data_IF_616198359280
#
_entry.id   IF_616198359280
#
_cell.length_a   1.000
_cell.length_b   1.000
_cell.length_c   1.000
_cell.angle_alpha   90.00
_cell.angle_beta   90.00
_cell.angle_gamma   90.00
#
_symmetry.space_group_name_H-M   'P 1'
#
loop_
_entity.id
_entity.type
_entity.pdbx_description
1 polymer ?
#
# COMPACT_ATOMS: atom_id res chain seq x y z
N UNK A 1 69.57 12.12 4.12
CA UNK A 1 69.66 10.81 4.18
C UNK A 1 68.40 10.94 4.19
N UNK A 2 67.70 10.42 2.36
CA UNK A 2 65.71 10.64 1.98
C UNK A 2 65.99 8.66 1.45
N UNK A 3 64.93 8.71 2.38
CA UNK A 3 64.48 7.31 2.10
C UNK A 3 62.54 7.51 1.33
N UNK A 4 62.74 7.36 0.57
CA UNK A 4 62.03 7.49 -1.00
C UNK A 4 61.16 6.00 -0.81
N UNK A 5 59.97 5.92 -0.53
CA UNK A 5 59.11 4.41 -0.34
C UNK A 5 58.52 5.13 -1.99
N UNK A 6 58.64 4.26 -2.72
CA UNK A 6 57.52 4.12 -4.01
C UNK A 6 56.82 3.29 -3.53
N UNK A 7 55.10 3.69 -3.69
CA UNK A 7 54.72 2.65 -3.68
C UNK A 7 53.65 2.36 -5.06
N UNK A 8 53.61 1.05 -5.61
CA UNK A 8 52.97 0.93 -7.16
C UNK A 8 51.67 1.61 -7.12
N UNK A 9 51.11 2.19 -8.13
CA UNK A 9 50.08 2.43 -8.29
C UNK A 9 49.35 1.56 -8.75
N UNK A 10 47.91 1.01 -8.65
CA UNK A 10 47.28 -0.32 -9.12
C UNK A 10 47.22 0.14 -10.28
N UNK A 11 47.07 -0.66 -11.35
CA UNK A 11 47.06 -0.85 -12.89
C UNK A 11 45.10 0.02 -13.08
N UNK A 12 44.62 0.79 -13.53
CA UNK A 12 43.57 1.15 -14.30
C UNK A 12 42.74 -0.06 -14.94
N UNK A 13 43.07 -1.22 -14.92
CA UNK A 13 42.18 -2.35 -15.83
C UNK A 13 40.91 -1.68 -16.30
N UNK A 14 40.29 -0.87 -17.26
CA UNK A 14 39.08 -0.79 -17.82
C UNK A 14 38.30 -1.72 -18.01
N UNK A 15 37.40 -2.60 -16.56
CA UNK A 15 36.24 -3.42 -16.81
C UNK A 15 35.12 -2.46 -16.76
N UNK A 16 34.74 -2.49 -18.34
CA UNK A 16 33.48 -1.62 -18.40
C UNK A 16 32.11 -2.20 -17.66
N UNK A 17 31.87 -2.18 -16.66
CA UNK A 17 31.35 -2.86 -15.69
C UNK A 17 29.64 -2.56 -15.65
N UNK A 18 29.47 -3.00 -16.73
CA UNK A 18 27.79 -3.45 -17.23
C UNK A 18 27.34 -3.84 -14.99
N UNK A 19 27.15 -2.45 -14.53
CA UNK A 19 26.14 -2.09 -13.50
C UNK A 19 24.85 -3.00 -13.85
N UNK A 20 24.64 -4.65 -13.35
CA UNK A 20 23.61 -5.27 -13.06
C UNK A 20 23.03 -4.22 -11.99
N UNK A 21 21.86 -3.09 -12.77
CA UNK A 21 21.19 -3.04 -11.68
C UNK A 21 20.26 -3.94 -10.99
N UNK A 22 20.91 -4.73 -10.00
CA UNK A 22 19.59 -6.12 -9.28
C UNK A 22 18.58 -5.43 -9.65
N UNK A 23 17.54 -5.77 -10.07
CA UNK A 23 16.50 -5.53 -10.78
C UNK A 23 15.48 -5.29 -9.74
N UNK A 24 14.65 -4.18 -9.61
CA UNK A 24 13.65 -3.85 -8.14
C UNK A 24 12.34 -5.04 -8.68
N UNK A 25 12.54 -5.47 -7.35
CA UNK A 25 11.35 -6.78 -7.81
C UNK A 25 10.46 -6.64 -7.08
N UNK A 26 8.71 -6.32 -7.13
CA UNK A 26 8.02 -6.31 -6.30
C UNK A 26 7.00 -7.92 -6.48
N UNK A 27 7.35 -8.04 -4.94
CA UNK A 27 6.41 -9.70 -4.46
C UNK A 27 4.24 -9.04 -4.58
N UNK A 28 3.70 -8.99 -5.73
CA UNK A 28 2.30 -8.78 -5.79
C UNK A 28 1.36 -10.08 -5.13
N UNK A 29 0.99 -9.97 -3.97
CA UNK A 29 -0.11 -10.77 -4.04
C UNK A 29 -1.32 -10.39 -4.30
N UNK A 30 -2.19 -11.02 -5.05
CA UNK A 30 -3.59 -10.49 -6.00
C UNK A 30 -4.59 -10.30 -4.96
N UNK A 31 -4.85 -9.37 -5.17
CA UNK A 31 -5.94 -8.40 -4.29
C UNK A 31 -5.20 -8.05 -2.97
N UNK A 32 -4.49 -7.37 -2.86
CA UNK A 32 -3.83 -7.17 -1.40
C UNK A 32 -3.36 -5.54 -1.56
N UNK A 33 -2.91 -5.35 -0.94
CA UNK A 33 -2.03 -3.98 -0.77
C UNK A 33 -0.94 -3.04 -1.46
N UNK A 34 -0.70 -4.58 -2.14
CA UNK A 34 0.32 -4.25 -2.69
C UNK A 34 -0.01 -3.51 -4.10
N UNK A 35 -1.02 -3.20 -4.24
CA UNK A 35 -1.46 -2.28 -5.66
C UNK A 35 -0.84 -0.94 -5.89
N UNK A 36 -0.82 -0.40 -4.04
CA UNK A 36 -0.19 0.89 -3.83
C UNK A 36 1.35 0.95 -4.33
N UNK A 37 2.09 -0.34 -4.43
CA UNK A 37 3.67 -0.25 -4.88
C UNK A 37 3.59 -0.07 -5.85
N UNK A 38 2.43 -1.13 -6.41
CA UNK A 38 2.74 -0.96 -8.49
C UNK A 38 2.20 0.70 -9.20
N UNK A 39 1.79 1.47 -8.25
CA UNK A 39 1.08 2.48 -8.55
C UNK A 39 2.12 3.92 -8.49
N UNK A 40 2.71 3.62 -7.04
CA UNK A 40 3.96 4.87 -6.59
C UNK A 40 5.06 4.55 -7.97
N UNK A 41 5.32 2.82 -8.28
CA UNK A 41 6.51 2.27 -9.19
C UNK A 41 6.02 3.41 -10.35
N UNK A 42 4.93 3.03 -11.01
CA UNK A 42 4.46 3.87 -12.25
C UNK A 42 4.13 5.39 -11.96
N UNK A 43 4.01 5.90 -10.90
CA UNK A 43 4.14 7.31 -10.97
C UNK A 43 5.64 7.93 -11.65
N UNK A 44 6.67 7.06 -10.36
CA UNK A 44 7.98 7.60 -10.60
C UNK A 44 8.46 7.22 -11.92
N UNK A 45 7.90 6.02 -12.66
CA UNK A 45 8.71 5.73 -13.74
C UNK A 45 10.09 4.67 -13.58
N UNK A 46 9.90 4.51 -12.38
CA UNK A 46 11.04 3.07 -12.07
C UNK A 46 10.66 1.64 -13.01
N UNK A 47 11.40 1.31 -13.40
CA UNK A 47 11.75 0.02 -13.88
C UNK A 47 11.48 -1.48 -12.93
N UNK A 48 11.27 -2.24 -13.01
CA UNK A 48 10.89 -2.94 -12.06
C UNK A 48 10.04 -4.70 -12.37
N UNK A 49 10.54 -5.60 -12.19
CA UNK A 49 10.31 -6.47 -11.92
C UNK A 49 8.78 -7.01 -10.92
N UNK A 50 7.78 -7.88 -12.10
CA UNK A 50 7.07 -7.62 -10.99
C UNK A 50 6.82 -9.83 -11.16
N UNK A 51 6.39 -10.17 -9.56
CA UNK A 51 6.62 -11.87 -9.22
C UNK A 51 5.08 -11.87 -9.00
N UNK A 52 4.06 -12.24 -9.27
CA UNK A 52 2.29 -12.36 -9.39
C UNK A 52 2.78 -13.90 -8.12
N UNK A 53 1.34 -13.35 -7.27
CA UNK A 53 1.37 -14.86 -6.17
C UNK A 53 -0.20 -14.48 -6.18
N UNK A 54 -0.87 -15.96 -6.35
CA UNK A 54 -2.15 -16.35 -6.05
C UNK A 54 -2.50 -16.75 -4.66
N UNK A 55 -3.66 -16.32 -4.29
CA UNK A 55 -4.04 -16.51 -2.96
C UNK A 55 -4.61 -18.36 -2.80
N UNK A 56 -3.97 -18.64 -1.82
CA UNK A 56 -4.86 -20.13 -1.72
C UNK A 56 -6.28 -20.69 -2.04
N UNK A 57 -6.70 -21.40 -2.74
CA UNK A 57 -8.13 -20.97 -3.35
C UNK A 57 -9.03 -21.54 -2.02
N UNK A 58 -8.46 -22.54 -1.05
CA UNK A 58 -9.58 -22.89 0.11
C UNK A 58 -9.22 -22.12 1.50
N UNK A 59 -8.09 -21.59 2.04
CA UNK A 59 -7.97 -20.76 3.24
C UNK A 59 -7.95 -19.13 2.59
N UNK A 60 -8.06 -18.98 1.41
CA UNK A 60 -7.43 -17.57 0.84
C UNK A 60 -6.33 -17.11 1.67
N UNK A 61 -5.38 -17.46 2.12
CA UNK A 61 -3.59 -17.03 2.21
C UNK A 61 -2.82 -17.22 1.83
N UNK A 62 -2.21 -16.06 1.69
CA UNK A 62 -0.58 -16.70 0.70
C UNK A 62 -0.26 -17.42 0.71
N UNK A 63 0.55 -17.83 -0.31
CA UNK A 63 1.11 -19.19 -0.76
C UNK A 63 2.62 -19.22 0.21
N UNK A 64 3.33 -20.55 0.58
CA UNK A 64 4.65 -20.61 0.92
C UNK A 64 5.57 -20.05 0.50
N UNK A 65 5.51 -19.70 -1.09
CA UNK A 65 6.54 -19.02 -1.27
C UNK A 65 6.61 -17.79 -1.02
N UNK A 66 6.05 -17.08 -0.46
CA UNK A 66 5.80 -15.76 -0.42
C UNK A 66 7.16 -15.78 0.89
N UNK A 67 6.91 -16.77 1.83
CA UNK A 67 7.41 -16.69 3.29
C UNK A 67 9.12 -17.32 2.72
N UNK A 68 9.11 -17.91 1.63
CA UNK A 68 10.39 -17.63 1.69
C UNK A 68 11.71 -16.27 0.26
N UNK A 69 10.86 -15.36 0.39
CA UNK A 69 11.01 -14.03 0.46
C UNK A 69 10.90 -13.43 1.45
N UNK A 70 9.87 -13.27 2.28
CA UNK A 70 10.14 -12.53 3.83
C UNK A 70 9.65 -13.47 5.05
N UNK A 71 9.91 -13.70 5.94
CA UNK A 71 9.66 -14.44 6.87
C UNK A 71 7.67 -14.32 7.26
N UNK A 72 7.22 -13.62 7.27
CA UNK A 72 5.94 -12.88 7.45
C UNK A 72 5.23 -13.40 6.40
N UNK A 73 5.82 -14.11 5.33
CA UNK A 73 4.93 -14.33 4.19
C UNK A 73 3.70 -13.85 3.66
N UNK A 74 3.91 -12.30 4.25
CA UNK A 74 2.91 -11.62 3.42
C UNK A 74 3.32 -10.09 2.60
N UNK A 75 2.08 -9.57 1.84
CA UNK A 75 2.47 -9.00 0.50
C UNK A 75 2.16 -7.78 1.05
N UNK A 76 2.41 -6.43 0.85
CA UNK A 76 3.27 -6.35 -0.13
C UNK A 76 5.24 -6.87 0.44
N UNK A 77 5.90 -7.07 -0.37
CA UNK A 77 7.42 -7.50 -0.25
C UNK A 77 8.02 -6.66 -1.40
N UNK A 78 9.37 -5.70 -1.58
CA UNK A 78 10.36 -5.71 -2.57
C UNK A 78 11.43 -6.33 -2.28
N UNK A 79 12.03 -6.84 -3.16
CA UNK A 79 13.11 -6.87 -3.25
C UNK A 79 14.42 -5.73 -4.29
N UNK A 80 15.61 -5.62 -3.56
CA UNK A 80 16.29 -4.26 -4.40
C UNK A 80 17.42 -4.84 -4.07
N UNK A 81 18.36 -5.22 -5.35
CA UNK A 81 19.50 -6.11 -4.64
C UNK A 81 19.45 -7.12 -3.79
N UNK A 82 20.53 -6.77 -2.12
CA UNK A 82 20.63 -7.29 -1.36
C UNK A 82 19.64 -6.97 -0.47
N UNK A 83 18.89 -5.85 -0.71
CA UNK A 83 17.37 -5.51 0.01
C UNK A 83 16.09 -6.16 0.17
N UNK A 84 15.73 -6.62 1.07
CA UNK A 84 14.42 -7.44 1.19
C UNK A 84 13.67 -6.28 2.01
N UNK A 85 12.65 -5.46 1.85
CA UNK A 85 11.43 -4.47 2.35
C UNK A 85 10.39 -5.29 2.62
N UNK A 86 9.50 -5.45 3.41
CA UNK A 86 8.47 -5.62 4.16
C UNK A 86 7.78 -4.54 4.48
N UNK A 87 6.29 -3.98 4.77
CA UNK A 87 5.41 -3.31 5.31
C UNK A 87 5.27 -2.20 4.17
N UNK A 88 3.91 -2.18 4.05
CA UNK A 88 3.73 -0.77 2.65
C UNK A 88 4.12 0.38 2.97
N UNK A 89 3.73 0.75 4.38
CA UNK A 89 4.88 2.16 4.52
C UNK A 89 6.10 1.93 4.59
N UNK A 90 7.27 1.14 4.76
CA UNK A 90 7.84 1.15 4.97
C UNK A 90 8.42 1.15 3.54
N UNK A 91 8.10 0.40 2.52
CA UNK A 91 8.40 0.40 0.99
C UNK A 91 8.22 1.63 0.79
N UNK A 92 7.06 2.49 0.84
CA UNK A 92 6.82 3.74 0.16
C UNK A 92 7.38 4.41 0.54
N UNK A 93 8.10 4.94 1.81
CA UNK A 93 9.01 6.03 2.13
C UNK A 93 10.60 5.39 1.51
N UNK A 94 10.79 3.98 1.31
CA UNK A 94 12.41 3.69 1.10
C UNK A 94 11.99 3.91 -0.95
N UNK A 95 11.08 4.01 -1.53
CA UNK A 95 10.84 4.43 -3.17
C UNK A 95 11.19 5.45 -3.00
N UNK A 96 10.35 6.22 -2.45
CA UNK A 96 10.46 7.91 -2.56
C UNK A 96 11.89 8.23 -1.70
N UNK A 97 12.86 7.59 -1.26
CA UNK A 97 13.92 7.97 -0.65
C UNK A 97 15.24 7.75 -1.49
N UNK A 98 14.95 6.63 -2.28
CA UNK A 98 15.83 5.62 -3.27
C UNK A 98 15.86 6.45 -4.67
N UNK A 99 14.37 6.72 -5.11
CA UNK A 99 14.14 6.89 -6.86
C UNK A 99 12.91 8.39 -6.80
N UNK A 100 12.36 8.51 -6.08
CA UNK A 100 12.54 10.19 -5.66
C UNK A 100 12.38 11.42 -6.02
N UNK A 101 14.02 11.00 -5.99
CA UNK A 101 15.09 12.42 -6.59
C UNK A 101 14.53 13.38 -7.80
N UNK A 102 13.93 12.60 -8.87
CA UNK A 102 13.77 12.84 -9.99
C UNK A 102 12.26 13.65 -9.97
N UNK A 103 11.06 13.17 -9.12
CA UNK A 103 9.97 13.33 -8.68
C UNK A 103 9.66 14.80 -9.32
N UNK A 104 9.05 15.46 -10.25
CA UNK A 104 8.90 16.98 -10.62
C UNK A 104 7.29 17.01 -10.43
N UNK A 105 7.03 18.25 -10.88
CA UNK A 105 5.25 18.73 -11.04
C UNK A 105 4.55 18.71 -9.98
N UNK A 106 3.69 17.65 -10.24
CA UNK A 106 2.96 16.88 -9.31
C UNK A 106 3.18 16.06 -7.97
N UNK A 107 4.48 15.79 -8.17
CA UNK A 107 4.79 14.45 -7.61
C UNK A 107 5.75 15.23 -7.02
N UNK A 108 6.11 16.40 -7.00
CA UNK A 108 7.06 17.88 -6.31
C UNK A 108 6.91 17.43 -4.31
N UNK A 109 5.55 16.93 -4.46
CA UNK A 109 4.57 16.82 -2.75
C UNK A 109 5.39 15.54 -2.59
N UNK A 110 5.62 13.97 -2.79
CA UNK A 110 5.30 13.24 -2.81
C UNK A 110 6.17 12.87 -1.41
N UNK A 111 7.10 13.58 -0.61
CA UNK A 111 7.70 13.16 0.67
C UNK A 111 7.95 15.30 1.08
N UNK A 112 6.63 15.80 1.68
CA UNK A 112 7.03 17.12 2.58
C UNK A 112 7.90 17.25 2.93
N UNK A 113 8.85 18.69 3.08
CA UNK A 113 9.94 19.25 3.57
C UNK A 113 9.57 18.50 5.43
N UNK A 114 10.55 17.99 6.31
CA UNK A 114 10.56 17.76 8.07
C UNK A 114 9.64 19.26 8.36
N UNK A 115 9.51 19.64 9.12
CA UNK A 115 8.66 20.49 10.22
C UNK A 115 6.82 21.17 9.35
N UNK A 116 6.66 21.02 8.44
CA UNK A 116 5.93 21.48 7.97
C UNK A 116 4.30 21.29 8.04
N UNK A 117 3.21 21.80 8.14
CA UNK A 117 1.94 20.86 7.80
C UNK A 117 1.76 19.67 7.38
N UNK A 118 2.26 19.94 6.17
CA UNK A 118 1.51 19.01 5.24
C UNK A 118 2.85 17.12 5.51
N UNK A 119 4.03 17.57 6.03
CA UNK A 119 4.61 16.55 6.87
C UNK A 119 4.37 15.74 8.02
N UNK A 120 3.41 16.50 8.29
CA UNK A 120 3.01 15.94 9.71
C UNK A 120 1.43 15.37 9.37
N UNK A 121 1.02 15.58 8.65
CA UNK A 121 -0.80 15.20 8.21
C UNK A 121 0.32 14.18 6.94
N UNK A 122 1.18 13.80 6.13
CA UNK A 122 1.87 12.54 5.40
C UNK A 122 1.90 11.54 6.77
N UNK A 123 2.69 12.02 7.75
CA UNK A 123 2.86 11.41 8.87
C UNK A 123 1.97 10.38 9.46
N UNK A 124 0.86 11.51 9.84
CA UNK A 124 -0.49 10.77 10.36
C UNK A 124 -1.34 10.02 9.14
N UNK A 125 -1.54 10.18 8.46
CA UNK A 125 -1.99 9.46 7.39
C UNK A 125 -1.43 8.32 7.04
N UNK A 126 -0.21 8.17 7.18
CA UNK A 126 1.10 6.76 6.51
C UNK A 126 0.70 6.02 7.98
N UNK A 127 0.22 6.34 8.91
CA UNK A 127 0.24 5.31 10.15
C UNK A 127 -1.22 5.28 10.59
N UNK A 128 -2.31 6.13 10.18
CA UNK A 128 -3.52 6.31 10.40
C UNK A 128 -4.36 4.52 9.33
N UNK A 129 -3.85 4.94 8.02
CA UNK A 129 -4.14 3.52 6.94
C UNK A 129 -4.66 2.45 7.81
N UNK A 130 -2.98 2.26 8.34
CA UNK A 130 -2.93 0.17 8.99
C UNK A 130 -3.33 0.38 10.47
N UNK A 131 -2.75 1.56 10.90
CA UNK A 131 -3.35 1.51 12.51
C UNK A 131 -4.48 1.82 13.04
N UNK A 132 -5.37 2.19 12.28
CA UNK A 132 -6.68 2.22 12.75
C UNK A 132 -7.73 2.01 11.41
N UNK A 133 -7.42 2.41 10.40
CA UNK A 133 -8.78 2.35 9.29
C UNK A 133 -8.83 0.92 8.84
N UNK A 134 -7.40 0.25 8.48
CA UNK A 134 -7.32 -0.89 8.50
C UNK A 134 -7.95 -2.04 9.07
N UNK A 135 -7.75 -1.95 10.54
CA UNK A 135 -8.28 -3.04 11.85
C UNK A 135 -10.01 -3.07 12.32
N UNK A 136 -10.63 -1.96 11.55
CA UNK A 136 -11.94 -2.03 11.42
C UNK A 136 -12.63 -2.55 10.08
N UNK A 137 -12.26 -2.23 9.05
CA UNK A 137 -12.46 -2.91 7.94
C UNK A 137 -11.88 -4.25 7.53
N UNK A 138 -10.68 -4.83 8.50
CA UNK A 138 -10.59 -6.45 8.12
C UNK A 138 -11.31 -6.96 9.48
N UNK A 139 -11.57 -6.66 10.19
CA UNK A 139 -12.74 -6.95 11.47
C UNK A 139 -14.19 -7.25 10.75
N UNK A 140 -14.82 -6.00 10.12
CA UNK A 140 -15.82 -6.27 9.27
C UNK A 140 -15.82 -7.46 8.41
N UNK A 141 -14.73 -7.17 7.54
CA UNK A 141 -15.03 -8.45 6.77
C UNK A 141 -14.45 -10.06 7.34
N UNK A 142 -13.77 -9.83 8.46
CA UNK A 142 -13.90 -11.31 9.54
C UNK A 142 -15.50 -11.67 9.81
N UNK A 143 -16.13 -10.07 10.48
CA UNK A 143 -17.47 -10.92 11.15
C UNK A 143 -18.70 -10.80 9.55
N UNK A 144 -18.17 -10.43 8.78
CA UNK A 144 -19.56 -10.83 7.67
C UNK A 144 -18.97 -12.26 7.17
N UNK A 145 -17.70 -12.32 7.04
CA UNK A 145 -17.66 -14.27 6.50
C UNK A 145 -17.58 -15.39 7.49
N UNK A 146 -17.75 -15.06 8.55
CA UNK A 146 -17.75 -15.92 9.29
C UNK A 146 -19.20 -16.96 9.14
N UNK A 147 -20.34 -16.05 8.82
CA UNK A 147 -21.51 -17.08 8.79
C UNK A 147 -21.18 -17.68 7.53
N UNK A 148 -20.41 -17.61 6.51
CA UNK A 148 -20.96 -18.00 5.53
C UNK A 148 -19.81 -19.38 5.02
N UNK A 149 -18.70 -19.57 6.35
CA UNK A 149 -18.51 -20.40 6.03
C UNK A 149 -18.71 -21.52 6.44
N UNK A 150 -18.40 -23.08 6.00
CA UNK A 150 -18.92 -24.37 6.21
C UNK A 150 -19.12 -24.82 8.23
N UNK A 151 -20.50 -24.83 8.13
CA UNK A 151 -20.66 -24.83 9.76
C UNK A 151 -22.41 -26.11 9.36
N UNK A 152 -22.46 -26.53 10.74
CA UNK A 152 -24.02 -26.84 11.06
C UNK A 152 -25.30 -26.11 10.81
N UNK A 153 -25.91 -26.61 9.61
CA UNK A 153 -27.40 -25.62 9.39
C UNK A 153 -27.93 -24.98 10.29
N UNK A 154 -27.88 -25.40 11.33
CA UNK A 154 -28.69 -24.86 12.74
C UNK A 154 -27.61 -23.80 13.48
N UNK A 155 -26.23 -24.00 13.33
CA UNK A 155 -25.84 -23.45 14.05
C UNK A 155 -25.47 -21.86 12.84
N UNK A 156 -25.59 -22.08 11.55
CA UNK A 156 -25.39 -20.76 10.89
C UNK A 156 -26.72 -19.52 11.56
N UNK A 157 -27.85 -19.60 11.89
CA UNK A 157 -28.99 -18.14 12.43
C UNK A 157 -27.85 -17.85 13.35
N UNK A 158 -27.65 -18.76 14.55
CA UNK A 158 -26.98 -18.36 15.97
C UNK A 158 -25.36 -17.43 15.32
N UNK A 159 -24.76 -17.80 14.20
CA UNK A 159 -23.51 -17.18 14.02
C UNK A 159 -23.72 -16.37 13.06
N UNK A 160 -24.81 -16.04 12.48
CA UNK A 160 -25.27 -14.50 12.09
C UNK A 160 -25.89 -13.66 12.81
N UNK A 161 -26.42 -13.92 13.88
CA UNK A 161 -27.36 -13.02 14.70
C UNK A 161 -26.05 -12.81 15.91
N UNK A 162 -24.79 -13.38 16.59
CA UNK A 162 -23.81 -13.25 16.77
C UNK A 162 -22.74 -11.76 16.42
N UNK A 163 -22.55 -12.43 15.11
CA UNK A 163 -21.91 -11.52 14.01
C UNK A 163 -22.78 -10.09 13.72
N UNK A 164 -23.48 -10.08 13.45
CA UNK A 164 -24.38 -9.02 13.45
C UNK A 164 -24.53 -8.41 14.48
N UNK A 165 -24.77 -8.79 15.55
CA UNK A 165 -24.45 -7.31 17.17
C UNK A 165 -23.19 -7.54 16.94
N UNK A 166 -22.34 -8.17 17.44
CA UNK A 166 -20.54 -7.34 17.21
C UNK A 166 -20.59 -6.24 15.79
N UNK A 167 -21.06 -6.46 14.88
CA UNK A 167 -21.12 -5.30 13.86
C UNK A 167 -22.02 -4.15 14.48
N UNK A 168 -23.00 -4.31 14.51
CA UNK A 168 -23.84 -2.70 14.96
C UNK A 168 -23.06 -2.72 16.28
N UNK A 169 -22.10 -2.95 17.37
CA UNK A 169 -22.30 -2.49 18.70
C UNK A 169 -20.76 -1.93 18.59
N UNK A 170 -20.03 -2.47 17.91
CA UNK A 170 -18.85 -2.33 17.95
C UNK A 170 -17.89 -1.93 16.31
N UNK A 171 -17.89 -2.79 15.49
CA UNK A 171 -17.36 -2.16 14.35
C UNK A 171 -17.96 -1.12 13.30
N UNK A 172 -19.11 -1.14 13.07
CA UNK A 172 -20.32 -0.01 12.37
C UNK A 172 -20.26 1.23 12.92
N UNK A 173 -20.06 1.69 13.98
CA UNK A 173 -20.11 3.09 14.74
C UNK A 173 -18.56 3.29 14.38
N UNK A 174 -17.22 2.80 14.80
CA UNK A 174 -16.07 2.83 14.49
C UNK A 174 -15.81 3.08 13.49
N UNK A 175 -15.90 2.48 12.48
CA UNK A 175 -16.46 2.44 11.23
C UNK A 175 -17.04 3.81 10.22
N UNK A 176 -17.99 4.24 10.73
CA UNK A 176 -18.72 5.39 10.72
C UNK A 176 -17.77 6.58 11.01
N UNK A 177 -17.31 6.41 12.67
CA UNK A 177 -16.65 7.61 12.87
C UNK A 177 -15.28 7.74 12.09
N UNK A 178 -14.60 6.93 11.44
CA UNK A 178 -13.29 6.73 11.19
C UNK A 178 -13.46 7.01 9.26
N UNK A 179 -14.77 7.22 8.50
CA UNK A 179 -15.25 7.50 7.36
C UNK A 179 -15.70 8.60 7.49
N UNK A 180 -16.28 9.12 8.32
CA UNK A 180 -16.71 10.82 8.80
C UNK A 180 -16.04 11.72 8.33
N UNK A 181 -14.69 11.04 9.71
CA UNK A 181 -13.33 12.01 9.73
C UNK A 181 -12.81 12.33 8.10
N UNK A 182 -12.56 11.14 7.64
CA UNK A 182 -11.83 10.92 6.23
C UNK A 182 -12.59 12.12 5.20
N UNK A 183 -13.56 11.89 5.35
CA UNK A 183 -15.41 12.40 4.33
C UNK A 183 -14.27 14.04 4.97
N UNK A 184 -14.62 14.81 6.05
CA UNK A 184 -14.71 15.87 6.60
C UNK A 184 -13.38 16.15 6.30
N UNK A 185 -11.86 15.33 6.22
CA UNK A 185 -10.97 16.14 5.85
C UNK A 185 -10.75 16.19 4.46
N UNK A 186 -11.25 15.39 3.74
CA UNK A 186 -10.98 15.86 2.46
C UNK A 186 -12.29 16.67 1.33
N UNK A 187 -13.07 17.01 2.75
CA UNK A 187 -13.70 18.13 1.80
C UNK A 187 -12.42 20.07 1.78
N UNK A 188 -12.18 19.55 2.47
CA UNK A 188 -10.93 20.58 2.26
C UNK A 188 -9.31 20.98 1.85
N UNK A 189 -8.97 19.25 1.50
CA UNK A 189 -8.30 18.56 0.93
C UNK A 189 -8.03 17.85 -0.39
N UNK A 190 -7.71 18.26 -1.16
CA UNK A 190 -7.44 17.30 -2.12
C UNK A 190 -6.70 15.87 -2.28
N UNK A 191 -5.61 15.87 -1.42
CA UNK A 191 -4.85 14.93 -1.01
C UNK A 191 -4.91 14.98 0.64
N UNK A 192 -4.89 13.73 0.78
CA UNK A 192 -5.26 13.41 2.34
C UNK A 192 -3.18 14.33 3.29
N UNK A 193 -2.26 14.65 2.00
CA UNK A 193 -1.36 15.73 3.11
C UNK A 193 -1.76 17.19 2.85
N UNK A 194 -2.55 17.15 1.95
CA UNK A 194 -2.55 18.83 1.26
C UNK A 194 -3.05 18.86 -0.16
N UNK A 195 -2.49 19.95 -0.59
CA UNK A 195 -2.96 20.80 -2.39
C UNK A 195 -2.05 19.13 -3.14
N UNK A 196 -0.89 19.08 -2.83
CA UNK A 196 -0.28 18.07 -3.67
C UNK A 196 -0.39 16.73 -3.43
N UNK A 197 -0.40 15.67 -4.27
CA UNK A 197 -0.41 14.00 -3.90
C UNK A 197 1.54 13.98 -3.01
N UNK A 198 0.69 12.83 -1.99
CA UNK A 198 2.13 12.45 -1.18
C UNK A 198 1.78 11.12 -0.81
N UNK A 199 3.07 10.56 -0.26
CA UNK A 199 2.96 9.10 -0.08
C UNK A 199 1.67 8.59 0.99
N UNK A 200 1.43 9.77 1.38
CA UNK A 200 -0.20 9.12 2.81
C UNK A 200 -1.23 9.03 1.09
N UNK A 201 -1.14 9.11 0.53
CA UNK A 201 -2.44 8.87 -0.82
C UNK A 201 -2.27 7.67 -1.37
N UNK A 202 -1.06 7.43 -1.36
CA UNK A 202 -0.46 5.73 -1.87
C UNK A 202 -0.95 4.91 -0.77
N UNK A 203 -0.41 4.88 0.42
CA UNK A 203 -0.64 4.91 1.74
C UNK A 203 -2.38 4.49 2.09
N UNK A 204 -3.34 5.31 1.55
CA UNK A 204 -4.46 5.04 1.83
C UNK A 204 -5.25 4.55 0.85
N UNK A 205 -5.13 4.56 -0.18
CA UNK A 205 -5.70 4.20 -1.86
C UNK A 205 -6.45 2.88 -1.27
N UNK A 206 -5.56 1.92 -0.60
CA UNK A 206 -6.06 0.55 -0.63
C UNK A 206 -7.28 0.39 0.80
N UNK A 207 -7.04 1.14 1.94
CA UNK A 207 -8.00 1.57 2.70
C UNK A 207 -9.57 2.32 1.97
N UNK A 208 -8.89 3.22 1.39
CA UNK A 208 -10.46 4.09 0.78
C UNK A 208 -11.13 3.06 -0.31
N UNK A 209 -10.01 1.97 -0.96
CA UNK A 209 -11.08 0.90 -2.30
C UNK A 209 -11.35 0.06 -1.06
N UNK A 210 -10.62 -0.32 -0.28
CA UNK A 210 -11.54 -1.67 0.85
C UNK A 210 -12.83 -0.45 1.62
N UNK A 211 -12.54 0.39 2.12
CA UNK A 211 -14.05 1.35 2.57
C UNK A 211 -15.31 0.73 1.79
N UNK A 212 -14.85 1.67 0.63
CA UNK A 212 -16.17 1.70 -0.61
C UNK A 212 -16.75 0.55 -1.26
N UNK A 213 -15.72 -0.82 -1.20
CA UNK A 213 -15.97 -1.65 -1.65
C UNK A 213 -16.72 -2.83 -0.42
N UNK A 214 -16.52 -2.39 0.46
CA UNK A 214 -17.31 -3.11 1.39
C UNK A 214 -18.39 -2.66 2.23
N UNK A 215 -19.15 -1.70 1.63
CA UNK A 215 -20.18 -0.85 1.94
C UNK A 215 -20.31 0.53 2.24
N UNK A 216 -19.40 1.04 2.72
CA UNK A 216 -19.22 2.47 2.05
C UNK A 216 -19.98 3.06 1.20
N UNK A 217 -21.40 3.69 1.18
CA UNK A 217 -22.28 4.28 0.17
C UNK A 217 -22.01 5.60 -0.34
N UNK A 218 -20.89 5.65 -1.35
CA UNK A 218 -20.74 6.42 -2.01
C UNK A 218 -21.32 7.82 -2.31
N UNK A 219 -22.68 7.70 -1.76
CA UNK A 219 -23.60 8.74 -1.85
C UNK A 219 -23.71 9.83 -0.41
N UNK A 220 -22.98 8.63 0.46
CA UNK A 220 -23.03 9.12 1.82
C UNK A 220 -21.54 10.10 2.10
N UNK A 221 -20.81 9.41 1.34
CA UNK A 221 -19.08 9.58 1.39
C UNK A 221 -18.79 10.39 -0.21
N UNK A 222 -19.46 11.41 -0.79
CA UNK A 222 -19.20 11.85 -1.63
C UNK A 222 -17.62 12.29 -1.97
N UNK A 223 -17.00 12.68 -1.00
CA UNK A 223 -15.21 12.69 -1.02
C UNK A 223 -14.42 12.33 -1.47
N UNK A 224 -14.65 11.01 -0.31
CA UNK A 224 -14.02 9.92 -0.22
C UNK A 224 -14.27 9.32 -2.05
N UNK A 225 -15.45 9.32 -2.64
CA UNK A 225 -15.59 8.71 -3.67
C UNK A 225 -14.72 9.90 -4.60
N UNK A 226 -14.92 11.18 -4.50
CA UNK A 226 -14.13 11.96 -5.15
C UNK A 226 -12.44 11.87 -5.21
N UNK A 227 -11.59 11.58 -3.97
CA UNK A 227 -10.63 11.07 -3.99
C UNK A 227 -10.17 9.66 -4.38
N UNK A 228 -11.35 8.71 -4.62
CA UNK A 228 -10.87 7.67 -5.17
C UNK A 228 -11.15 7.84 -7.24
N UNK A 229 -12.17 8.97 -7.41
CA UNK A 229 -11.93 9.02 -8.74
C UNK A 229 -10.62 9.71 -9.38
N UNK A 230 -10.59 10.58 -8.82
CA UNK A 230 -8.74 11.17 -8.87
C UNK A 230 -7.91 10.63 -9.25
N UNK A 231 -7.74 9.38 -8.12
CA UNK A 231 -6.69 8.70 -8.34
C UNK A 231 -6.94 7.50 -9.05
N UNK A 232 -7.80 7.00 -9.71
CA UNK A 232 -8.25 6.31 -10.97
C UNK A 232 -8.05 7.16 -12.06
N UNK A 233 -8.29 8.19 -12.27
CA UNK A 233 -8.09 8.91 -13.39
C UNK A 233 -6.58 9.17 -14.00
N UNK A 234 -5.55 8.65 -12.64
CA UNK A 234 -4.37 8.84 -13.09
C UNK A 234 -3.34 7.77 -14.08
N UNK A 235 -3.03 8.19 -15.08
CA UNK A 235 -2.26 7.25 -16.46
C UNK A 235 -1.63 6.24 -15.38
N UNK A 236 -0.90 6.76 -14.47
CA UNK A 236 -0.29 5.47 -13.38
C UNK A 236 -1.12 4.46 -12.72
N UNK A 237 -1.79 4.83 -11.99
CA UNK A 237 -2.58 3.70 -11.28
C UNK A 237 -3.58 3.07 -12.44
N UNK A 238 -3.81 3.57 -14.01
CA UNK A 238 -4.22 2.84 -14.41
C UNK A 238 -3.47 1.34 -15.17
N UNK A 239 -1.72 1.89 -15.41
CA UNK A 239 -1.04 0.70 -15.91
C UNK A 239 -0.65 -0.39 -14.90
N UNK A 240 -0.82 0.36 -13.53
CA UNK A 240 -0.65 -0.72 -12.30
C UNK A 240 -1.76 -1.68 -12.23
N UNK A 241 -3.03 -0.91 -12.43
CA UNK A 241 -4.05 -1.93 -12.33
C UNK A 241 -4.24 -3.11 -13.66
N UNK A 242 -3.97 -2.36 -14.86
CA UNK A 242 -3.25 -3.28 -15.90
C UNK A 242 -2.54 -5.00 -15.39
N UNK A 243 -1.23 -4.36 -14.34
CA UNK A 243 -0.10 -5.46 -14.64
C UNK A 243 -0.57 -6.16 -12.75
N UNK A 244 -0.95 -5.33 -12.06
CA UNK A 244 -1.50 -6.18 -10.88
C UNK A 244 -3.17 -6.55 -10.40
N UNK A 245 -3.97 -6.39 -11.64
CA UNK A 245 -5.16 -6.84 -11.44
C UNK A 245 -5.75 -5.80 -10.34
N UNK A 246 -7.27 -6.42 -10.01
CA UNK A 246 -8.27 -5.50 -8.90
C UNK A 246 -7.34 -6.05 -7.74
N UNK A 247 -8.06 -4.89 -7.20
CA UNK A 247 -6.96 -4.26 -5.75
C UNK A 247 -8.04 -4.82 -4.45
N UNK A 248 -9.29 -4.92 -4.54
CA UNK A 248 -9.89 -5.89 -3.60
C UNK A 248 -11.14 -6.99 -4.21
N UNK A 249 -11.26 -7.98 -2.92
CA UNK A 249 -12.31 -9.02 -3.33
C UNK A 249 -13.65 -8.20 -3.32
N UNK A 250 -14.45 -8.66 -3.94
CA UNK A 250 -15.67 -8.41 -4.66
C UNK A 250 -16.63 -8.80 -3.72
#
# INVERSE_FOLDING_TARGET
MEVLTDFPQPASNGISGQIIHAMLTVHHLERSGSQRILWLLEELGVPYTLKRYKRDPLTKLAPPELKAVHPLGKSPVITDGDETIAESGAILEYLVERYGAKAQGDLAGLRPAPGTPEYRQTRFWMHYAEGSLMNWLVMKLVFVTIPTQPMPFFVRPIARQLCAKVQAKLIDPNLATALAYLEAHLDTHAWFAGKQISIADFQMSFAVEAALARGADARQFPRLDAFRARMVARPAYQRALAKGGPVVMS
#
